data_IF_009832137988
#
_entry.id   IF_009832137988
#
_cell.length_a   1.000
_cell.length_b   1.000
_cell.length_c   1.000
_cell.angle_alpha   90.00
_cell.angle_beta   90.00
_cell.angle_gamma   90.00
#
_symmetry.space_group_name_H-M   'P 1'
#
loop_
_entity.id
_entity.type
_entity.pdbx_description
1 polymer ?
#
# COMPACT_ATOMS: atom_id res chain seq x y z
N UNK A 1 79.32 40.47 -29.62
CA UNK A 1 78.51 41.08 -29.22
C UNK A 1 76.79 40.49 -28.54
N UNK A 2 76.47 39.75 -28.26
CA UNK A 2 75.43 38.94 -27.75
C UNK A 2 75.32 38.44 -26.62
N UNK A 3 74.49 38.93 -25.96
CA UNK A 3 73.80 38.23 -24.40
C UNK A 3 72.64 37.47 -24.91
N UNK A 4 72.83 36.32 -24.50
CA UNK A 4 71.67 35.15 -24.24
C UNK A 4 70.81 35.52 -23.20
N UNK A 5 69.92 35.69 -23.59
CA UNK A 5 69.11 35.97 -21.65
C UNK A 5 68.15 34.36 -22.38
N UNK A 6 68.71 33.67 -20.91
CA UNK A 6 67.73 32.36 -20.53
C UNK A 6 66.74 32.79 -19.90
N UNK A 7 65.26 32.92 -20.06
CA UNK A 7 64.09 33.13 -19.49
C UNK A 7 63.95 31.27 -18.94
N UNK A 8 64.15 30.89 -17.81
CA UNK A 8 63.83 29.64 -17.13
C UNK A 8 62.79 29.54 -16.61
N UNK A 9 61.79 28.69 -17.77
CA UNK A 9 60.45 28.09 -17.47
C UNK A 9 60.09 27.39 -16.41
N UNK A 10 59.39 27.84 -15.20
CA UNK A 10 59.49 26.92 -13.84
C UNK A 10 58.17 26.00 -14.31
N UNK A 11 58.42 24.56 -14.98
CA UNK A 11 56.91 24.11 -14.62
C UNK A 11 56.27 23.47 -13.46
N UNK A 12 55.30 24.03 -12.66
CA UNK A 12 54.78 24.09 -11.68
C UNK A 12 53.83 23.13 -12.17
N UNK A 13 54.07 21.49 -11.00
CA UNK A 13 53.58 20.39 -11.26
C UNK A 13 52.11 20.48 -10.52
N UNK A 14 51.39 20.71 -10.57
CA UNK A 14 49.69 20.35 -10.54
C UNK A 14 49.48 19.05 -9.91
N UNK A 15 49.64 18.55 -8.67
CA UNK A 15 49.13 17.41 -7.92
C UNK A 15 47.37 17.11 -8.33
N UNK A 16 46.51 16.24 -8.96
CA UNK A 16 45.36 16.56 -9.45
C UNK A 16 45.49 15.42 -8.01
N UNK A 17 44.63 15.69 -6.67
CA UNK A 17 44.07 14.66 -5.70
C UNK A 17 43.09 14.04 -6.44
N UNK A 18 42.90 12.66 -7.06
CA UNK A 18 41.61 12.45 -7.23
C UNK A 18 40.64 11.75 -5.92
N UNK A 19 40.23 12.41 -5.15
CA UNK A 19 39.18 11.90 -4.65
C UNK A 19 37.86 10.57 -4.77
N UNK A 20 38.93 9.70 -4.46
CA UNK A 20 37.99 8.60 -4.85
C UNK A 20 36.40 8.22 -3.87
N UNK A 21 35.42 8.75 -4.03
CA UNK A 21 34.11 9.11 -3.37
C UNK A 21 33.95 7.14 -3.52
N UNK A 22 34.69 6.52 -2.60
CA UNK A 22 33.94 4.66 -2.24
C UNK A 22 32.33 4.93 -1.44
N UNK A 23 31.48 4.84 -3.14
CA UNK A 23 29.61 4.94 -2.49
C UNK A 23 29.87 3.24 -2.14
N UNK A 24 29.90 3.29 -0.50
CA UNK A 24 29.73 2.25 0.04
C UNK A 24 27.85 2.13 -0.16
N UNK A 25 27.86 0.93 -1.34
CA UNK A 25 26.62 0.57 -1.40
C UNK A 25 26.12 -0.75 -0.32
N UNK A 26 25.73 0.40 0.73
CA UNK A 26 24.94 -1.02 1.52
C UNK A 26 23.58 -1.87 0.68
N UNK A 27 23.92 -2.96 0.71
CA UNK A 27 22.29 -3.68 0.01
C UNK A 27 21.58 -3.14 1.54
N UNK A 28 20.19 -2.57 1.30
CA UNK A 28 19.30 -2.81 2.13
C UNK A 28 18.96 -4.02 2.29
N UNK A 29 18.89 -4.72 3.69
CA UNK A 29 18.57 -6.10 3.23
C UNK A 29 17.17 -5.71 3.71
N UNK A 30 16.29 -6.80 3.33
CA UNK A 30 14.56 -6.90 3.36
C UNK A 30 14.15 -6.70 4.64
N UNK A 31 13.38 -5.76 5.25
CA UNK A 31 13.10 -5.55 6.45
C UNK A 31 12.06 -7.52 6.55
N UNK A 32 12.82 -7.98 7.60
CA UNK A 32 12.60 -9.33 8.71
C UNK A 32 10.82 -9.33 8.74
N UNK A 33 10.16 -10.15 8.48
CA UNK A 33 8.51 -10.78 8.49
C UNK A 33 8.44 -11.35 9.83
N UNK A 34 7.35 -10.83 10.57
CA UNK A 34 7.20 -12.03 11.82
C UNK A 34 5.87 -12.30 11.94
N UNK A 35 5.38 -12.83 13.08
CA UNK A 35 4.44 -13.32 13.22
C UNK A 35 3.37 -13.44 14.02
N UNK A 36 4.40 -12.53 14.89
CA UNK A 36 3.80 -11.48 16.20
C UNK A 36 3.87 -10.02 16.25
N UNK A 37 3.26 -8.73 17.35
CA UNK A 37 3.90 -7.69 17.39
C UNK A 37 5.12 -7.46 17.80
N UNK A 38 5.60 -8.34 18.20
CA UNK A 38 7.42 -7.52 19.04
C UNK A 38 8.12 -7.33 17.93
N UNK A 39 8.83 -7.32 16.87
CA UNK A 39 9.53 -6.99 15.55
C UNK A 39 8.75 -5.72 14.85
N UNK A 40 7.63 -5.46 14.97
CA UNK A 40 6.56 -4.66 14.16
C UNK A 40 7.26 -2.96 14.04
N UNK A 41 7.85 -2.60 15.24
CA UNK A 41 7.97 -1.35 15.38
C UNK A 41 9.51 -1.26 14.97
N UNK A 42 10.18 -2.14 15.02
CA UNK A 42 11.86 -2.51 14.33
C UNK A 42 11.85 -2.59 12.55
N UNK A 43 11.02 -3.29 12.48
CA UNK A 43 10.04 -3.36 11.23
C UNK A 43 10.31 -2.71 10.13
N UNK A 44 9.29 -1.64 10.69
CA UNK A 44 8.91 0.10 10.62
C UNK A 44 9.62 0.77 10.20
N UNK A 45 11.16 0.76 11.16
CA UNK A 45 12.07 1.45 10.86
C UNK A 45 12.81 1.17 9.52
N UNK A 46 12.94 -0.53 9.61
CA UNK A 46 14.11 -1.37 8.34
C UNK A 46 13.18 -0.46 6.95
N UNK A 47 11.75 -0.79 7.48
CA UNK A 47 10.73 -0.90 5.86
C UNK A 47 10.96 1.02 5.53
N UNK A 48 10.75 2.08 6.35
CA UNK A 48 10.73 3.22 6.22
C UNK A 48 12.07 3.51 5.56
N UNK A 49 13.14 3.22 5.68
CA UNK A 49 14.92 3.46 5.00
C UNK A 49 14.73 2.66 3.69
N UNK A 50 13.63 1.58 3.46
CA UNK A 50 13.34 0.97 2.11
C UNK A 50 12.77 1.81 1.15
N UNK A 51 11.48 2.74 1.64
CA UNK A 51 10.55 3.02 1.52
C UNK A 51 10.82 4.42 1.02
N UNK A 52 11.68 4.87 1.59
CA UNK A 52 12.85 6.50 1.03
C UNK A 52 13.30 6.31 -0.12
N UNK A 53 14.07 4.68 0.01
CA UNK A 53 14.87 5.02 -0.95
C UNK A 53 14.33 4.25 -2.11
N UNK A 54 13.15 4.51 -2.09
CA UNK A 54 12.44 3.72 -3.29
C UNK A 54 11.27 5.14 -3.57
N UNK A 55 11.97 6.59 -3.10
CA UNK A 55 11.27 7.60 -3.51
C UNK A 55 9.95 7.77 -3.11
N UNK A 56 9.29 7.34 -1.95
CA UNK A 56 8.30 7.59 -0.82
C UNK A 56 8.54 8.87 0.17
N UNK A 57 7.73 10.01 0.20
CA UNK A 57 8.20 11.32 0.76
C UNK A 57 7.93 11.13 2.22
N UNK A 58 8.22 11.88 2.71
CA UNK A 58 8.58 11.96 4.41
C UNK A 58 7.25 12.18 4.94
N UNK A 59 6.23 12.64 4.54
CA UNK A 59 4.65 12.53 4.58
C UNK A 59 4.20 11.23 4.96
N UNK A 60 4.47 10.36 3.81
CA UNK A 60 3.83 9.40 4.13
C UNK A 60 4.46 7.80 4.67
N UNK A 61 6.41 8.44 5.34
CA UNK A 61 7.47 8.28 6.15
C UNK A 61 6.60 8.04 7.70
N UNK A 62 6.12 9.29 7.48
CA UNK A 62 5.40 9.60 9.13
C UNK A 62 4.58 9.21 9.37
N UNK A 63 3.66 8.81 8.37
CA UNK A 63 2.08 8.06 8.26
C UNK A 63 2.62 6.43 8.55
N UNK A 64 3.21 6.40 7.87
CA UNK A 64 3.63 5.03 8.83
C UNK A 64 4.31 4.67 10.29
N UNK A 65 5.24 5.50 10.11
CA UNK A 65 5.66 5.11 11.88
C UNK A 65 4.51 5.44 12.59
N UNK A 66 3.00 6.58 12.32
CA UNK A 66 1.96 6.28 13.37
C UNK A 66 1.13 4.88 13.15
N UNK A 67 1.64 3.75 12.51
CA UNK A 67 0.83 2.84 12.20
C UNK A 67 1.21 1.77 13.27
N UNK A 68 0.01 0.80 13.69
CA UNK A 68 0.12 0.06 14.95
C UNK A 68 -0.16 -1.27 14.23
N UNK A 69 0.63 -2.32 15.14
CA UNK A 69 -0.08 -3.82 14.35
C UNK A 69 -1.34 -4.05 15.57
N UNK A 70 -2.02 -4.49 14.32
CA UNK A 70 -3.61 -4.81 14.32
C UNK A 70 -4.04 -6.63 14.64
N UNK A 71 -4.13 -6.65 15.96
CA UNK A 71 -4.22 -8.28 15.94
C UNK A 71 -5.97 -8.77 15.77
N UNK A 72 -6.73 -7.46 15.13
CA UNK A 72 -7.77 -7.57 14.44
C UNK A 72 -7.27 -8.67 12.88
N UNK A 73 -6.77 -7.68 12.16
CA UNK A 73 -6.78 -7.78 11.32
C UNK A 73 -5.63 -9.48 10.82
N UNK A 74 -4.83 -9.61 11.77
CA UNK A 74 -4.55 -11.12 11.87
C UNK A 74 -5.57 -11.79 11.75
N UNK A 75 -6.29 -11.52 12.84
CA UNK A 75 -7.63 -12.76 12.93
C UNK A 75 -8.37 -13.04 12.09
N UNK A 76 -8.64 -11.39 11.35
CA UNK A 76 -9.81 -11.50 9.77
C UNK A 76 -8.84 -12.62 8.99
N UNK A 77 -7.95 -12.40 8.92
CA UNK A 77 -6.87 -12.82 7.63
C UNK A 77 -6.86 -14.59 7.60
N UNK A 78 -6.73 -14.84 8.91
CA UNK A 78 -6.55 -16.37 9.70
C UNK A 78 -7.94 -16.60 9.67
N UNK A 79 -9.08 -16.29 9.98
CA UNK A 79 -10.34 -16.90 10.09
C UNK A 79 -10.93 -16.77 8.99
N UNK A 80 -10.92 -16.81 7.82
CA UNK A 80 -11.57 -17.66 6.65
C UNK A 80 -11.85 -18.64 6.11
N UNK A 81 -13.18 -18.97 6.77
CA UNK A 81 -13.64 -20.23 7.05
C UNK A 81 -15.10 -20.39 5.86
N UNK A 82 -14.89 -19.59 5.37
CA UNK A 82 -15.97 -19.29 4.12
C UNK A 82 -16.19 -20.58 3.00
N UNK A 83 -14.86 -20.90 2.62
CA UNK A 83 -15.05 -21.43 1.38
C UNK A 83 -15.00 -24.00 1.92
N UNK A 84 -15.77 -23.81 3.11
CA UNK A 84 -16.38 -25.06 4.20
C UNK A 84 -18.05 -25.22 4.21
N UNK A 85 -18.87 -24.01 3.37
CA UNK A 85 -20.04 -23.60 3.47
C UNK A 85 -20.51 -24.33 2.14
N UNK A 86 -22.12 -25.31 2.27
CA UNK A 86 -22.82 -25.56 1.12
C UNK A 86 -23.33 -23.64 0.17
N UNK A 87 -23.63 -23.97 -0.92
CA UNK A 87 -23.57 -22.35 -1.49
C UNK A 87 -25.05 -22.05 -0.87
N UNK A 88 -25.62 -22.98 -0.50
CA UNK A 88 -27.29 -22.05 0.05
C UNK A 88 -26.64 -21.68 1.75
N UNK A 89 -26.14 -22.43 2.59
CA UNK A 89 -25.84 -22.25 3.90
C UNK A 89 -24.92 -20.18 3.67
N UNK A 90 -23.82 -20.30 2.52
CA UNK A 90 -23.24 -19.57 2.20
C UNK A 90 -23.98 -18.12 2.16
N UNK A 91 -24.80 -18.63 1.26
CA UNK A 91 -26.05 -17.28 0.74
C UNK A 91 -26.70 -16.67 1.48
N UNK A 92 -27.38 -17.50 2.46
CA UNK A 92 -28.13 -17.35 3.63
C UNK A 92 -27.05 -16.36 4.47
N UNK A 93 -26.01 -16.84 4.85
CA UNK A 93 -24.71 -16.13 5.98
C UNK A 93 -24.77 -14.74 5.64
N UNK A 94 -24.85 -14.37 4.23
CA UNK A 94 -24.13 -13.15 3.25
C UNK A 94 -25.33 -12.25 3.15
N UNK A 95 -27.11 -12.54 3.67
CA UNK A 95 -27.95 -12.06 3.32
C UNK A 95 -28.29 -12.00 1.97
N UNK A 96 -28.13 -12.67 1.38
CA UNK A 96 -28.50 -12.56 -0.21
C UNK A 96 -29.86 -12.04 -0.59
N UNK A 97 -30.50 -12.68 0.09
CA UNK A 97 -32.12 -12.28 -0.07
C UNK A 97 -32.32 -10.57 0.32
N UNK A 98 -31.62 -9.66 1.08
CA UNK A 98 -32.03 -8.74 1.56
C UNK A 98 -31.05 -7.79 0.35
N UNK A 99 -30.17 -8.54 0.51
CA UNK A 99 -28.69 -7.68 -0.36
C UNK A 99 -29.42 -7.55 -2.50
N UNK A 100 -30.27 -8.61 -2.61
CA UNK A 100 -31.12 -8.94 -4.19
C UNK A 100 -32.67 -7.93 -4.06
N UNK A 101 -33.54 -7.92 -2.95
CA UNK A 101 -34.50 -6.69 -2.49
C UNK A 101 -33.72 -5.42 -2.91
N UNK A 102 -32.81 -4.72 -1.88
CA UNK A 102 -32.30 -3.20 -2.00
C UNK A 102 -31.73 -3.45 -3.16
N UNK A 103 -30.41 -4.08 -3.75
CA UNK A 103 -30.71 -3.98 -5.06
C UNK A 103 -31.04 -3.63 -6.21
N UNK A 104 -32.04 -4.25 -6.41
CA UNK A 104 -33.83 -4.10 -7.21
C UNK A 104 -34.16 -2.76 -7.01
N UNK A 105 -34.15 -2.28 -5.67
CA UNK A 105 -34.98 -0.59 -5.63
C UNK A 105 -33.48 -0.14 -5.95
N UNK A 106 -32.53 0.01 -5.57
CA UNK A 106 -31.43 0.58 -6.09
C UNK A 106 -31.42 0.69 -7.40
N UNK A 107 -31.66 0.13 -8.18
CA UNK A 107 -31.36 -0.78 -9.68
C UNK A 107 -32.33 0.67 -10.64
N UNK A 108 -33.60 0.58 -10.04
CA UNK A 108 -34.94 1.51 -10.29
C UNK A 108 -34.75 2.62 -9.83
N UNK A 109 -33.81 2.90 -8.49
CA UNK A 109 -33.92 4.63 -8.39
C UNK A 109 -33.20 5.18 -8.91
N UNK A 110 -32.10 4.36 -9.46
CA UNK A 110 -30.64 5.18 -9.88
C UNK A 110 -30.91 4.83 -11.61
N UNK A 111 -31.77 4.41 -12.54
CA UNK A 111 -31.91 3.66 -13.98
C UNK A 111 -31.12 4.72 -14.68
N UNK A 112 -30.85 5.54 -14.97
CA UNK A 112 -30.51 6.47 -15.95
C UNK A 112 -28.49 6.57 -15.45
N UNK A 113 -28.21 6.28 -14.62
CA UNK A 113 -27.07 6.23 -14.01
C UNK A 113 -26.59 4.55 -13.75
N UNK A 114 -27.34 3.44 -14.56
CA UNK A 114 -26.52 2.20 -14.84
C UNK A 114 -26.92 1.94 -15.76
N UNK A 115 -28.05 2.60 -16.58
CA UNK A 115 -27.93 2.32 -18.09
C UNK A 115 -26.77 3.40 -19.17
N UNK A 116 -26.18 4.43 -18.55
CA UNK A 116 -24.75 5.00 -18.94
C UNK A 116 -24.10 4.25 -18.39
N UNK A 117 -23.72 3.28 -17.17
CA UNK A 117 -22.71 2.77 -16.93
C UNK A 117 -22.52 1.51 -18.01
N UNK A 118 -23.59 1.21 -18.24
CA UNK A 118 -23.78 -0.30 -19.24
C UNK A 118 -23.14 0.41 -20.56
N UNK A 119 -24.18 1.48 -21.18
CA UNK A 119 -23.79 1.88 -21.97
C UNK A 119 -22.15 2.22 -22.31
N UNK A 120 -21.36 2.50 -21.40
CA UNK A 120 -20.13 3.29 -21.48
C UNK A 120 -19.12 1.97 -21.13
N UNK A 121 -19.37 1.31 -20.58
CA UNK A 121 -18.28 -0.04 -19.88
C UNK A 121 -18.58 -1.46 -19.99
N UNK A 122 -19.74 -1.89 -20.75
CA UNK A 122 -20.42 -2.86 -21.29
C UNK A 122 -20.57 -3.61 -20.21
N UNK A 123 -20.56 -3.46 -18.57
CA UNK A 123 -20.96 -4.12 -17.47
C UNK A 123 -22.91 -3.31 -17.10
N UNK A 124 -23.28 -4.44 -17.24
CA UNK A 124 -24.77 -4.74 -16.57
C UNK A 124 -25.10 -4.62 -15.09
N UNK A 125 -26.16 -3.74 -14.59
CA UNK A 125 -26.24 -3.19 -13.43
C UNK A 125 -26.21 -4.41 -12.28
N UNK A 126 -26.72 -5.82 -12.53
CA UNK A 126 -26.83 -6.76 -11.80
C UNK A 126 -25.52 -7.31 -11.45
N UNK A 127 -24.03 -7.79 -11.87
CA UNK A 127 -23.18 -7.88 -11.59
C UNK A 127 -22.66 -7.19 -10.49
N UNK A 128 -22.49 -5.58 -11.01
CA UNK A 128 -22.43 -4.63 -10.31
C UNK A 128 -22.52 -4.19 -8.41
N UNK A 129 -24.01 -4.26 -8.90
CA UNK A 129 -25.26 -4.32 -7.91
C UNK A 129 -24.74 -5.10 -6.65
N UNK A 130 -24.59 -6.76 -7.25
CA UNK A 130 -23.96 -7.74 -6.76
C UNK A 130 -22.96 -7.87 -5.34
N UNK A 131 -21.96 -7.61 -6.84
CA UNK A 131 -20.73 -6.75 -5.76
C UNK A 131 -20.74 -5.04 -4.68
N UNK A 132 -21.24 -4.85 -4.82
CA UNK A 132 -21.70 -3.59 -4.20
C UNK A 132 -22.30 -3.92 -3.16
N UNK A 133 -23.27 -5.01 -2.71
CA UNK A 133 -24.07 -5.48 -1.91
C UNK A 133 -23.50 -6.30 -1.38
N UNK A 134 -22.56 -7.24 -1.65
CA UNK A 134 -21.99 -7.58 -0.74
C UNK A 134 -20.70 -7.56 -0.27
N UNK A 135 -19.90 -6.90 -0.59
CA UNK A 135 -18.66 -6.03 -0.07
C UNK A 135 -18.80 -5.03 1.05
N UNK A 136 -19.92 -4.23 0.86
CA UNK A 136 -20.11 -3.16 1.55
C UNK A 136 -21.29 -2.56 2.06
N UNK A 137 -22.80 -3.63 1.85
CA UNK A 137 -23.79 -3.49 2.10
C UNK A 137 -24.53 -2.28 0.98
N UNK A 138 -24.19 -1.83 0.05
CA UNK A 138 -24.35 -0.84 -0.31
C UNK A 138 -23.95 0.36 0.17
N UNK A 139 -22.44 0.58 0.77
CA UNK A 139 -22.18 1.72 1.46
C UNK A 139 -22.27 1.56 3.12
N UNK A 140 -22.71 0.69 3.40
CA UNK A 140 -23.69 0.81 5.03
C UNK A 140 -22.32 0.28 5.89
N UNK A 141 -21.92 -0.39 5.43
CA UNK A 141 -20.47 -1.14 6.08
C UNK A 141 -19.11 -1.12 5.57
N UNK A 142 -18.44 0.08 5.67
CA UNK A 142 -17.15 -0.03 4.94
C UNK A 142 -15.83 -0.17 6.10
N UNK A 143 -16.46 -0.38 6.97
CA UNK A 143 -15.21 -1.02 8.00
C UNK A 143 -14.95 0.14 9.34
N UNK A 144 -14.24 -0.37 10.13
CA UNK A 144 -13.39 0.76 11.17
C UNK A 144 -12.12 0.58 11.20
N UNK A 145 -11.41 -0.60 10.68
CA UNK A 145 -9.58 -0.41 10.77
C UNK A 145 -9.33 0.43 10.57
N UNK A 146 -7.73 0.91 11.13
CA UNK A 146 -7.70 1.73 10.45
C UNK A 146 -6.43 1.14 9.27
N UNK A 147 -6.90 1.56 7.80
CA UNK A 147 -5.84 1.33 6.89
C UNK A 147 -4.94 0.81 6.50
N UNK A 148 -4.13 1.99 6.73
CA UNK A 148 -2.64 1.50 7.16
C UNK A 148 -2.21 1.10 8.08
N UNK A 149 -2.37 1.38 9.17
CA UNK A 149 -2.24 0.09 10.20
C UNK A 149 -2.40 -1.47 9.65
N UNK A 150 -3.76 -1.92 9.30
CA UNK A 150 -3.93 -3.13 8.37
C UNK A 150 -2.89 -3.61 7.72
N UNK A 151 -2.25 -2.46 6.59
CA UNK A 151 -1.86 -2.95 5.45
C UNK A 151 -0.32 -3.20 5.81
N UNK A 152 0.21 -2.39 6.85
CA UNK A 152 1.38 -2.94 7.31
C UNK A 152 1.66 -3.74 8.02
N UNK A 153 0.33 -4.21 9.57
CA UNK A 153 0.29 -5.43 9.88
C UNK A 153 0.30 -6.75 9.18
N UNK A 154 -0.27 -6.65 7.31
CA UNK A 154 -0.10 -7.98 6.83
C UNK A 154 1.30 -7.41 6.09
N UNK A 155 1.62 -6.34 5.95
CA UNK A 155 3.15 -6.37 5.15
C UNK A 155 4.43 -7.29 6.05
N UNK A 156 3.74 -6.94 7.11
CA UNK A 156 5.05 -7.66 7.95
C UNK A 156 4.80 -8.75 8.66
N UNK A 157 3.40 -9.10 8.10
CA UNK A 157 2.92 -10.79 8.80
C UNK A 157 4.14 -11.87 7.61
N UNK A 158 4.26 -13.08 8.32
CA UNK A 158 4.97 -13.52 7.41
C UNK A 158 4.32 -14.47 6.48
N UNK A 159 3.19 -14.67 6.15
CA UNK A 159 2.29 -15.43 5.69
C UNK A 159 2.33 -15.07 4.07
N UNK A 160 1.98 -13.80 3.79
CA UNK A 160 1.90 -13.16 2.01
C UNK A 160 2.74 -11.88 2.50
N UNK A 161 4.32 -11.62 2.91
CA UNK A 161 4.94 -10.36 2.98
C UNK A 161 5.23 -9.53 1.82
N UNK A 162 5.40 -10.41 0.51
CA UNK A 162 5.70 -9.69 -1.06
C UNK A 162 4.24 -8.84 -1.23
N UNK A 163 3.37 -10.19 -1.05
CA UNK A 163 1.98 -9.39 -1.88
C UNK A 163 1.46 -8.11 -1.08
N UNK A 164 1.67 -8.04 0.43
CA UNK A 164 1.50 -6.75 1.34
C UNK A 164 2.19 -6.01 1.01
N UNK A 165 3.47 -6.11 0.99
CA UNK A 165 4.43 -5.05 0.91
C UNK A 165 4.48 -4.21 -0.46
N UNK A 166 3.97 -4.82 -1.55
CA UNK A 166 3.29 -3.93 -2.92
C UNK A 166 2.24 -2.72 -2.20
N UNK A 167 1.00 -3.83 -1.80
CA UNK A 167 0.48 -2.83 -1.38
C UNK A 167 -0.03 -1.77 -0.01
N UNK A 168 0.93 -1.88 0.51
CA UNK A 168 1.41 -0.84 1.02
C UNK A 168 2.50 0.72 0.68
N UNK A 169 3.18 0.29 -0.45
CA UNK A 169 4.04 1.07 -1.37
C UNK A 169 2.53 1.71 -1.84
N UNK A 170 1.66 0.92 -2.65
CA UNK A 170 0.99 1.71 -3.05
C UNK A 170 0.03 2.40 -1.90
N UNK A 171 -0.63 1.97 -1.22
CA UNK A 171 -1.15 2.72 -0.07
C UNK A 171 -0.13 4.30 0.23
N UNK A 172 1.21 4.02 0.38
CA UNK A 172 2.11 5.35 1.26
C UNK A 172 2.01 6.51 0.19
N UNK A 173 2.09 5.67 -1.63
CA UNK A 173 2.34 6.66 -2.17
C UNK A 173 0.63 7.88 -2.56
N UNK A 174 -0.52 7.01 -2.42
CA UNK A 174 -1.57 7.77 -1.77
C UNK A 174 -1.90 8.90 -0.82
N UNK A 175 -1.06 8.74 0.43
CA UNK A 175 -0.52 9.18 1.27
C UNK A 175 0.18 10.21 0.53
N UNK A 176 1.12 10.15 0.37
CA UNK A 176 2.07 11.09 -1.10
C UNK A 176 1.35 12.07 -1.67
N UNK A 177 0.04 11.54 -2.19
CA UNK A 177 -0.91 12.07 -3.48
C UNK A 177 -2.09 13.04 -2.04
N UNK A 178 -2.07 12.91 -1.00
CA UNK A 178 -3.37 12.94 -0.62
C UNK A 178 -4.39 12.82 -0.40
N UNK A 179 -4.38 11.32 -1.40
CA UNK A 179 -5.93 10.86 -1.64
C UNK A 179 -6.07 9.64 0.06
N UNK A 180 -5.25 9.20 0.42
CA UNK A 180 -5.57 8.73 1.83
C UNK A 180 -4.48 9.68 3.26
N UNK A 181 -5.08 9.53 3.99
CA UNK A 181 -4.24 9.83 5.47
C UNK A 181 -4.17 8.60 6.19
N UNK A 182 -3.35 8.93 7.79
CA UNK A 182 -2.82 8.02 8.00
C UNK A 182 -4.48 7.86 9.11
N UNK A 183 -5.46 8.41 9.45
CA UNK A 183 -6.22 8.18 9.97
C UNK A 183 -7.11 7.42 9.55
N UNK A 184 -7.33 7.62 7.56
CA UNK A 184 -8.20 6.71 6.95
C UNK A 184 -8.77 5.27 7.55
N UNK A 185 -10.05 4.89 7.36
CA UNK A 185 -10.81 3.88 7.98
C UNK A 185 -11.29 3.25 7.03
N UNK A 186 -11.62 1.89 7.41
CA UNK A 186 -11.68 1.15 6.31
C UNK A 186 -11.99 -0.31 6.54
N UNK A 187 -12.38 -1.55 5.86
CA UNK A 187 -12.83 -2.73 6.11
C UNK A 187 -11.18 -3.34 5.39
#
# INVERSE_FOLDING_TARGET
>A
NGGNLMVGMRVAKVALFAAAIVVMGGSVEAAPCGNNSAGFENWKQVFAQEAAARGIKPKAISALMTTTYSTGTIRADRGQKSFKLSLDAFMAKRGAAGIVSKGRSLKAANAALFANIEKRYGVPPGPLLAIWGMETGFGAFTGNANTLSAVATLAYDCRRPEYFTEQLYAALTLVDRGTLSAGTRGA
#
